data_IF_458093029143
#
_entry.id   IF_458093029143
#
_cell.length_a   1.000
_cell.length_b   1.000
_cell.length_c   1.000
_cell.angle_alpha   90.00
_cell.angle_beta   90.00
_cell.angle_gamma   90.00
#
_symmetry.space_group_name_H-M   'P 1'
#
loop_
_entity.id
_entity.type
_entity.pdbx_description
1 polymer ?
#
# COMPACT_ATOMS: atom_id res chain seq x y z
N UNK A 1 0.11 -47.57 -26.01
CA UNK A 1 1.49 -47.75 -26.31
C UNK A 1 1.89 -46.36 -26.72
N UNK A 2 3.08 -46.02 -26.19
CA UNK A 2 4.24 -45.14 -26.26
C UNK A 2 4.13 -44.07 -25.36
N UNK A 3 5.35 -43.83 -24.60
CA UNK A 3 5.21 -43.34 -23.44
C UNK A 3 6.24 -42.32 -23.25
N UNK A 4 6.09 -41.45 -22.89
CA UNK A 4 7.39 -40.10 -22.46
C UNK A 4 6.01 -39.53 -20.95
N UNK A 5 6.59 -39.46 -20.05
CA UNK A 5 8.05 -39.24 -18.81
C UNK A 5 8.80 -38.21 -19.08
N UNK A 6 8.15 -36.62 -18.83
CA UNK A 6 9.31 -35.92 -18.64
C UNK A 6 9.17 -35.48 -17.10
N UNK A 7 10.43 -35.18 -16.75
CA UNK A 7 10.77 -35.53 -15.21
C UNK A 7 10.44 -33.79 -15.09
N UNK A 8 10.67 -33.74 -13.79
CA UNK A 8 10.77 -32.98 -12.17
C UNK A 8 12.17 -32.04 -12.64
N UNK A 9 12.30 -30.71 -12.86
CA UNK A 9 13.62 -30.36 -12.04
C UNK A 9 13.22 -28.72 -12.19
N UNK A 10 13.54 -28.13 -10.47
CA UNK A 10 12.99 -27.70 -9.84
C UNK A 10 14.69 -26.64 -9.74
N UNK A 11 15.25 -25.44 -9.92
CA UNK A 11 16.40 -25.08 -9.38
C UNK A 11 16.11 -24.40 -8.63
N UNK A 12 16.24 -24.22 -6.83
CA UNK A 12 16.66 -23.62 -5.84
C UNK A 12 17.54 -22.79 -5.96
N UNK A 13 17.42 -21.65 -5.25
CA UNK A 13 18.34 -20.77 -4.62
C UNK A 13 19.76 -20.35 -5.31
N UNK A 14 19.17 -19.36 -5.57
CA UNK A 14 20.27 -17.48 -5.64
C UNK A 14 20.16 -17.25 -3.93
N UNK A 15 21.12 -17.25 -3.40
CA UNK A 15 21.59 -16.61 -1.89
C UNK A 15 22.22 -14.88 -2.46
N UNK A 16 22.08 -14.39 -2.04
CA UNK A 16 22.70 -13.06 -1.87
C UNK A 16 24.18 -12.49 -2.07
N UNK A 17 24.66 -11.82 -2.72
CA UNK A 17 25.80 -11.12 -3.17
C UNK A 17 26.29 -10.45 -1.21
N UNK A 18 27.24 -11.35 -0.84
CA UNK A 18 28.28 -10.05 0.27
C UNK A 18 28.37 -9.16 0.26
N UNK A 19 27.90 -8.33 1.42
CA UNK A 19 28.87 -7.22 1.80
C UNK A 19 29.73 -7.84 3.03
N UNK A 20 31.15 -6.93 2.64
CA UNK A 20 32.21 -7.15 3.44
C UNK A 20 32.30 -6.74 5.17
N UNK A 21 31.86 -7.77 5.87
CA UNK A 21 32.56 -7.83 7.55
C UNK A 21 33.76 -7.56 7.89
N UNK A 22 34.14 -6.48 7.84
CA UNK A 22 35.67 -6.54 9.07
C UNK A 22 35.62 -6.69 10.02
N UNK A 23 35.90 -7.50 11.48
CA UNK A 23 35.89 -7.88 11.99
C UNK A 23 36.37 -7.13 13.20
N UNK A 24 35.59 -6.35 14.78
CA UNK A 24 36.89 -6.60 15.62
C UNK A 24 37.24 -7.90 15.93
N UNK A 25 38.34 -8.04 16.82
CA UNK A 25 38.91 -8.82 17.86
C UNK A 25 40.31 -8.44 16.91
N UNK A 26 41.72 -8.53 18.09
CA UNK A 26 41.53 -8.32 19.75
C UNK A 26 43.15 -8.01 19.96
N UNK A 27 43.50 -7.47 20.74
CA UNK A 27 45.08 -7.32 21.27
C UNK A 27 45.37 -8.75 21.56
N UNK A 28 46.66 -9.19 21.41
CA UNK A 28 48.10 -9.81 22.12
C UNK A 28 49.02 -9.08 22.05
N UNK A 29 50.20 -9.37 23.01
CA UNK A 29 50.86 -8.75 23.67
C UNK A 29 52.18 -9.34 23.46
N UNK A 30 53.37 -9.10 23.54
CA UNK A 30 54.87 -10.15 24.08
C UNK A 30 55.52 -10.79 23.12
N UNK A 31 56.45 -9.66 22.61
CA UNK A 31 57.98 -10.37 23.59
C UNK A 31 59.17 -10.67 22.66
N UNK A 32 60.03 -9.98 23.15
CA UNK A 32 61.79 -10.59 21.78
C UNK A 32 61.85 -10.98 21.09
N UNK A 33 63.01 -10.56 19.96
CA UNK A 33 64.64 -10.35 20.78
C UNK A 33 65.68 -10.41 19.73
N UNK A 34 66.85 -9.43 19.64
CA UNK A 34 67.72 -9.43 18.32
C UNK A 34 67.29 -8.34 17.49
N UNK A 35 68.04 -7.19 17.81
CA UNK A 35 69.99 -7.11 17.33
C UNK A 35 70.28 -7.10 16.01
N UNK A 36 71.34 -6.01 15.48
CA UNK A 36 72.10 -5.03 16.27
C UNK A 36 72.48 -4.27 14.73
N UNK A 37 72.77 -3.01 15.14
CA UNK A 37 73.19 -2.17 14.06
C UNK A 37 73.65 -0.86 14.49
N UNK A 38 74.88 -0.41 15.04
CA UNK A 38 75.55 0.83 15.16
C UNK A 38 75.79 1.55 13.72
N UNK A 39 75.38 2.91 13.65
CA UNK A 39 75.85 3.96 12.81
C UNK A 39 75.51 5.01 12.98
N UNK A 40 76.88 6.07 13.36
CA UNK A 40 76.72 7.53 14.36
C UNK A 40 76.22 8.38 13.20
N UNK A 41 75.67 9.18 13.88
CA UNK A 41 75.24 10.36 13.02
C UNK A 41 73.95 11.25 13.29
N UNK A 42 74.17 12.53 13.51
CA UNK A 42 72.69 13.62 13.78
C UNK A 42 71.50 12.85 14.66
N UNK A 43 71.82 13.77 15.63
CA UNK A 43 71.07 14.40 16.88
C UNK A 43 70.58 15.17 16.09
N UNK A 44 69.36 15.63 15.82
CA UNK A 44 68.96 16.83 15.55
C UNK A 44 67.16 17.17 14.89
N UNK A 45 66.68 16.15 14.11
CA UNK A 45 65.36 15.62 13.72
C UNK A 45 64.57 14.52 14.27
N UNK A 46 64.57 14.59 15.22
CA UNK A 46 63.44 13.56 15.66
C UNK A 46 62.09 14.27 16.50
N UNK A 47 62.37 15.83 17.30
CA UNK A 47 61.20 17.07 16.54
C UNK A 47 60.79 17.46 15.89
N UNK A 48 61.09 17.30 14.65
CA UNK A 48 60.47 17.45 13.47
C UNK A 48 59.41 17.15 12.81
N UNK A 49 60.06 15.63 13.24
CA UNK A 49 58.78 14.72 12.15
C UNK A 49 57.47 14.70 13.07
N UNK A 50 57.47 14.52 14.84
CA UNK A 50 56.76 14.56 15.58
C UNK A 50 55.53 15.92 15.65
N UNK A 51 56.43 17.13 15.32
CA UNK A 51 55.44 18.62 15.08
C UNK A 51 55.15 18.94 13.44
N UNK A 52 55.47 17.98 12.68
CA UNK A 52 54.81 17.52 11.35
C UNK A 52 53.21 16.99 11.20
N UNK A 53 53.81 15.79 12.48
CA UNK A 53 52.02 15.25 12.48
C UNK A 53 51.39 15.75 13.34
N UNK A 54 51.79 16.93 13.98
CA UNK A 54 50.61 17.65 15.03
C UNK A 54 49.92 18.75 14.50
N UNK A 55 51.09 19.28 13.39
CA UNK A 55 50.44 20.22 12.27
C UNK A 55 49.48 19.81 11.85
N UNK A 56 49.70 18.22 11.01
CA UNK A 56 48.82 17.49 10.08
C UNK A 56 47.32 17.11 10.87
N UNK A 57 47.32 16.85 12.04
CA UNK A 57 46.08 16.51 12.56
C UNK A 57 45.36 18.01 12.78
N UNK A 58 46.00 18.67 13.14
CA UNK A 58 45.36 20.51 13.50
C UNK A 58 44.62 21.03 11.75
N UNK A 59 45.38 20.59 10.70
CA UNK A 59 44.47 20.36 9.56
C UNK A 59 43.69 19.70 8.86
N UNK A 60 42.69 18.85 9.60
CA UNK A 60 41.74 18.19 9.14
C UNK A 60 40.37 18.94 8.85
N UNK A 61 40.28 19.03 7.76
CA UNK A 61 39.41 20.28 7.38
C UNK A 61 37.77 19.66 8.91
N UNK A 62 37.28 20.59 9.21
CA UNK A 62 36.18 20.38 9.85
C UNK A 62 35.54 19.64 8.54
N UNK A 63 34.49 18.54 9.10
CA UNK A 63 34.34 17.85 8.33
C UNK A 63 32.44 18.88 7.96
N UNK A 64 32.68 19.37 7.05
CA UNK A 64 31.31 19.78 6.41
C UNK A 64 30.42 18.71 6.49
N UNK A 65 29.14 18.95 7.25
CA UNK A 65 28.66 17.38 7.22
C UNK A 65 27.06 17.84 6.09
N UNK A 66 27.87 18.11 4.96
CA UNK A 66 26.58 18.57 3.78
C UNK A 66 27.45 17.44 2.96
N UNK A 67 26.48 16.38 2.58
CA UNK A 67 26.72 15.58 1.47
C UNK A 67 26.72 15.95 0.16
N UNK A 68 28.06 15.93 -0.90
CA UNK A 68 28.03 16.19 -2.37
C UNK A 68 27.24 14.88 -2.80
N UNK A 69 26.36 15.67 -3.49
CA UNK A 69 25.24 15.34 -4.36
C UNK A 69 23.83 14.95 -3.62
N UNK A 70 23.40 15.33 -2.22
CA UNK A 70 22.18 15.65 -1.52
C UNK A 70 21.84 17.56 -1.52
N UNK A 71 20.49 17.87 -1.80
CA UNK A 71 20.29 18.65 -1.87
C UNK A 71 21.19 19.84 -2.68
N UNK A 72 21.53 21.08 -1.86
CA UNK A 72 22.44 22.07 -2.54
C UNK A 72 24.06 21.69 -2.31
N UNK A 73 24.20 20.11 -2.45
CA UNK A 73 25.90 19.42 -1.88
C UNK A 73 26.04 19.89 -0.97
N UNK A 74 27.52 20.60 -1.44
CA UNK A 74 28.26 21.58 0.08
C UNK A 74 27.65 23.16 0.86
N UNK A 75 26.66 23.28 0.04
CA UNK A 75 26.41 24.57 0.61
C UNK A 75 24.98 24.80 1.29
N UNK A 76 24.60 25.38 2.15
CA UNK A 76 23.26 25.19 2.50
C UNK A 76 22.47 26.04 2.08
N UNK A 77 21.80 25.44 1.70
CA UNK A 77 20.05 25.64 0.53
C UNK A 77 19.92 27.55 0.86
N UNK A 78 19.88 27.73 2.54
CA UNK A 78 19.29 29.07 2.98
C UNK A 78 20.25 29.89 2.39
N UNK A 79 21.65 29.50 2.69
CA UNK A 79 23.01 30.79 2.44
C UNK A 79 22.60 31.51 0.85
N UNK A 80 22.74 29.95 0.04
CA UNK A 80 22.62 30.51 -1.55
C UNK A 80 22.03 31.14 -1.90
N UNK A 81 20.16 30.96 -0.94
CA UNK A 81 18.93 32.27 -1.61
C UNK A 81 19.71 33.27 -0.80
N UNK A 82 20.43 33.26 0.29
CA UNK A 82 20.61 34.85 1.33
C UNK A 82 19.46 34.72 2.28
N UNK A 83 18.96 34.11 2.78
CA UNK A 83 17.62 33.95 3.66
C UNK A 83 17.93 33.10 4.91
N UNK A 84 17.15 33.40 5.75
CA UNK A 84 17.63 32.77 7.73
C UNK A 84 16.37 31.27 7.27
N UNK A 85 16.58 30.25 8.24
CA UNK A 85 15.87 29.15 8.44
C UNK A 85 14.70 29.62 9.05
N UNK A 86 14.09 31.17 9.45
CA UNK A 86 12.49 31.38 9.75
C UNK A 86 12.08 31.87 8.88
N UNK A 87 13.14 32.35 7.66
CA UNK A 87 12.48 32.91 6.70
C UNK A 87 10.50 32.53 6.31
N UNK A 88 10.19 33.84 5.81
CA UNK A 88 8.61 33.17 5.18
C UNK A 88 8.77 32.42 4.07
N UNK A 89 7.61 31.96 3.10
CA UNK A 89 7.52 31.34 2.35
C UNK A 89 7.71 32.42 0.82
N UNK A 90 7.00 33.81 1.23
CA UNK A 90 7.05 34.72 0.60
C UNK A 90 8.67 35.54 0.12
N UNK A 91 9.38 35.77 1.25
CA UNK A 91 10.46 36.18 1.08
C UNK A 91 11.47 35.06 0.36
N UNK A 92 11.18 33.74 0.68
CA UNK A 92 12.27 32.83 -0.02
C UNK A 92 11.80 32.95 -1.51
N UNK A 93 10.72 33.01 -1.60
CA UNK A 93 10.23 33.33 -3.53
C UNK A 93 10.56 34.31 -3.48
N UNK A 94 10.88 35.62 -2.87
CA UNK A 94 11.15 37.14 -3.17
C UNK A 94 12.38 36.96 -3.49
N UNK A 95 13.19 36.18 -2.79
CA UNK A 95 15.01 35.81 -3.11
C UNK A 95 15.56 35.61 -4.18
N UNK A 96 14.81 33.95 -4.53
CA UNK A 96 14.70 33.41 -5.88
C UNK A 96 14.56 33.90 -6.69
N UNK A 97 13.53 34.87 -7.34
CA UNK A 97 13.26 35.33 -8.42
C UNK A 97 14.36 36.47 -8.26
N UNK A 98 15.08 37.09 -7.57
CA UNK A 98 15.97 38.07 -7.74
C UNK A 98 17.46 37.60 -8.23
N UNK A 99 17.44 36.34 -7.40
CA UNK A 99 18.84 35.64 -8.13
C UNK A 99 18.95 35.07 -9.25
N UNK A 100 17.59 34.43 -9.32
CA UNK A 100 17.32 33.91 -10.94
C UNK A 100 17.33 34.81 -12.14
N UNK A 101 16.98 36.12 -12.00
CA UNK A 101 16.80 37.19 -12.56
C UNK A 101 18.58 37.29 -12.69
N UNK A 102 19.58 37.25 -11.88
CA UNK A 102 20.88 37.85 -11.91
C UNK A 102 21.59 36.98 -12.62
N UNK A 103 21.39 35.82 -12.18
CA UNK A 103 21.86 34.38 -12.30
C UNK A 103 21.16 33.69 -14.23
N UNK A 104 20.48 34.11 -14.49
CA UNK A 104 19.37 33.49 -15.43
C UNK A 104 20.66 33.16 -17.21
N UNK A 105 20.23 32.24 -17.55
CA UNK A 105 22.00 32.09 -18.95
C UNK A 105 21.92 32.77 -19.94
N UNK A 106 20.22 33.31 -20.15
CA UNK A 106 20.26 34.37 -21.10
C UNK A 106 20.74 35.69 -20.98
N UNK A 107 21.82 36.01 -19.74
CA UNK A 107 22.07 37.03 -19.82
C UNK A 107 23.50 36.75 -20.14
N UNK A 108 24.13 35.53 -19.93
CA UNK A 108 25.74 35.27 -20.19
C UNK A 108 26.11 34.76 -21.49
N UNK A 109 26.61 35.13 -21.97
CA UNK A 109 27.22 34.52 -23.32
C UNK A 109 28.14 33.45 -23.31
N UNK A 110 28.16 32.13 -23.57
CA UNK A 110 29.07 31.40 -23.50
C UNK A 110 30.96 31.42 -23.92
N UNK A 111 30.50 32.62 -23.96
CA UNK A 111 32.71 32.94 -24.73
C UNK A 111 33.01 33.55 -23.40
N UNK A 112 32.39 34.31 -22.62
CA UNK A 112 32.82 34.87 -21.51
C UNK A 112 32.95 34.73 -20.42
N UNK A 113 32.41 33.63 -19.72
CA UNK A 113 32.63 32.61 -19.27
C UNK A 113 34.06 31.62 -18.46
N UNK A 114 34.98 32.43 -17.72
CA UNK A 114 35.85 31.25 -17.36
C UNK A 114 35.52 29.96 -16.97
N UNK A 115 36.59 29.08 -16.69
CA UNK A 115 36.22 27.45 -16.16
C UNK A 115 35.83 27.69 -14.66
N UNK A 116 36.10 28.17 -13.87
CA UNK A 116 35.66 28.29 -12.03
C UNK A 116 34.47 28.63 -11.91
N UNK A 117 33.18 29.28 -12.69
CA UNK A 117 32.11 29.19 -12.20
C UNK A 117 31.51 29.85 -13.44
N UNK A 118 30.71 28.76 -13.77
CA UNK A 118 29.63 29.06 -14.90
C UNK A 118 28.32 29.54 -14.46
N UNK A 119 27.48 30.80 -15.18
CA UNK A 119 26.44 31.13 -14.49
C UNK A 119 25.11 30.08 -14.10
N UNK A 120 25.48 29.07 -14.97
CA UNK A 120 24.42 28.02 -15.16
C UNK A 120 24.84 27.32 -13.88
N UNK A 121 25.91 26.81 -13.51
CA UNK A 121 26.00 25.94 -12.32
C UNK A 121 25.43 27.18 -10.97
N UNK A 122 25.68 28.27 -10.96
CA UNK A 122 24.70 29.31 -10.31
C UNK A 122 23.70 28.90 -10.21
N UNK A 123 22.88 29.15 -11.27
CA UNK A 123 21.87 28.94 -11.35
C UNK A 123 20.91 27.70 -10.95
N UNK A 124 21.40 26.77 -11.39
CA UNK A 124 21.07 25.82 -11.23
C UNK A 124 21.17 25.35 -9.73
N UNK A 125 22.11 25.65 -8.65
CA UNK A 125 22.18 25.57 -7.27
C UNK A 125 20.72 26.11 -6.42
N UNK A 126 20.56 27.42 -7.17
CA UNK A 126 19.88 28.61 -6.87
C UNK A 126 18.09 27.92 -6.91
N UNK A 127 17.96 27.58 -8.10
CA UNK A 127 16.84 26.56 -8.46
C UNK A 127 16.89 25.31 -7.80
N UNK A 128 18.06 24.45 -7.22
CA UNK A 128 18.07 23.35 -6.21
C UNK A 128 17.30 24.15 -4.92
N UNK A 129 18.13 25.19 -4.30
CA UNK A 129 17.82 25.73 -3.28
C UNK A 129 16.22 25.93 -2.99
N UNK A 130 15.88 26.88 -4.08
CA UNK A 130 14.58 27.34 -3.72
C UNK A 130 13.68 26.27 -4.13
N UNK A 131 13.57 24.92 -4.45
CA UNK A 131 13.05 23.44 -5.28
C UNK A 131 12.83 23.10 -3.59
N UNK A 132 13.97 22.72 -2.93
CA UNK A 132 13.85 22.35 -1.46
C UNK A 132 13.58 23.08 -0.42
N UNK A 133 13.17 24.47 -0.25
CA UNK A 133 13.01 25.26 0.55
C UNK A 133 11.60 25.73 0.11
N UNK A 134 11.13 25.74 -0.70
CA UNK A 134 9.36 25.81 -1.21
C UNK A 134 8.34 25.21 -0.73
N UNK A 135 8.72 23.52 -0.78
CA UNK A 135 7.44 22.94 -0.05
C UNK A 135 8.08 22.65 1.53
N UNK A 136 6.89 22.73 2.15
CA UNK A 136 7.05 22.50 3.75
C UNK A 136 7.54 21.47 4.43
N UNK A 137 7.13 20.77 3.44
CA UNK A 137 8.05 18.80 4.15
C UNK A 137 9.18 18.91 3.57
N UNK A 138 9.33 19.21 2.33
CA UNK A 138 10.83 19.07 1.44
C UNK A 138 11.82 20.42 2.73
N UNK A 139 11.51 21.31 2.88
CA UNK A 139 12.13 22.04 4.11
C UNK A 139 12.32 21.35 5.47
N UNK A 140 10.84 20.56 5.81
CA UNK A 140 11.19 20.37 6.99
C UNK A 140 12.37 18.55 6.90
N UNK A 141 12.25 18.69 5.68
CA UNK A 141 13.38 17.13 5.35
C UNK A 141 14.76 17.50 5.74
N UNK A 142 14.43 18.36 4.92
CA UNK A 142 16.08 19.72 4.80
C UNK A 142 16.59 19.35 6.12
N UNK A 143 15.84 20.44 6.95
CA UNK A 143 16.38 21.09 8.42
C UNK A 143 16.53 20.20 9.01
N UNK A 144 15.73 18.84 9.07
CA UNK A 144 16.33 17.48 9.77
C UNK A 144 17.53 17.03 9.59
N UNK A 145 17.53 17.18 8.12
CA UNK A 145 19.42 16.62 7.80
C UNK A 145 20.19 17.82 8.51
N UNK A 146 19.86 18.96 8.35
CA UNK A 146 20.93 20.02 8.67
C UNK A 146 21.11 19.59 10.99
N UNK A 147 19.98 19.14 11.44
CA UNK A 147 19.93 19.15 12.52
C UNK A 147 20.38 17.83 13.15
N UNK A 148 20.94 16.79 12.49
CA UNK A 148 21.38 15.13 12.73
C UNK A 148 22.01 14.61 11.10
N UNK A 149 23.31 14.91 10.96
CA UNK A 149 23.92 14.97 10.13
C UNK A 149 24.25 13.43 10.29
N UNK A 150 24.43 12.32 11.37
CA UNK A 150 25.17 11.10 11.29
C UNK A 150 24.25 10.41 10.42
N UNK A 151 22.77 10.99 10.51
CA UNK A 151 21.16 9.94 9.92
C UNK A 151 22.08 9.78 8.18
N UNK A 152 23.28 9.83 7.53
CA UNK A 152 23.28 9.51 6.25
C UNK A 152 22.01 9.08 5.00
N UNK A 153 22.04 7.98 6.15
CA UNK A 153 21.07 7.00 4.87
C UNK A 153 19.10 7.14 5.12
N UNK A 154 19.20 7.88 6.18
CA UNK A 154 17.47 8.01 6.52
C UNK A 154 17.95 9.04 5.63
N UNK A 155 18.47 10.60 5.20
CA UNK A 155 18.64 11.52 4.46
C UNK A 155 18.43 11.13 3.06
N UNK A 156 19.59 10.18 2.56
CA UNK A 156 19.59 9.98 1.26
C UNK A 156 17.66 8.93 0.92
N UNK A 157 17.38 8.05 1.57
CA UNK A 157 16.60 7.55 1.12
C UNK A 157 15.30 8.59 1.13
N UNK A 158 14.87 9.38 2.32
CA UNK A 158 14.08 10.62 2.15
C UNK A 158 13.97 11.73 0.82
N UNK A 159 15.33 12.11 0.34
CA UNK A 159 15.60 12.63 -0.82
C UNK A 159 15.27 11.79 -1.95
N UNK A 160 16.06 10.75 -1.98
CA UNK A 160 15.21 10.02 -2.90
C UNK A 160 13.99 9.46 -4.07
N UNK A 161 13.51 9.23 -2.67
CA UNK A 161 12.10 8.67 -2.43
C UNK A 161 10.67 10.13 -2.89
N UNK A 162 11.56 11.42 -2.54
CA UNK A 162 10.80 12.45 -2.78
C UNK A 162 10.90 13.02 -4.41
N UNK A 163 11.94 12.68 -5.02
CA UNK A 163 12.00 12.61 -5.99
C UNK A 163 11.62 11.40 -6.73
N UNK A 164 11.43 9.99 -6.77
CA UNK A 164 11.45 8.99 -7.80
C UNK A 164 10.14 8.56 -7.52
N UNK A 165 9.57 8.56 -6.17
CA UNK A 165 8.20 8.03 -5.45
C UNK A 165 7.03 8.13 -7.31
N UNK A 166 6.67 6.96 -7.86
CA UNK A 166 5.97 7.64 -8.82
C UNK A 166 4.84 8.14 -8.49
N UNK A 167 4.25 8.89 -9.65
CA UNK A 167 2.64 10.15 -9.48
C UNK A 167 1.62 9.02 -9.12
N UNK A 168 1.81 7.99 -9.68
CA UNK A 168 0.51 7.39 -10.40
C UNK A 168 1.29 6.10 -8.72
N UNK A 169 -0.42 5.41 -8.14
CA UNK A 169 -0.07 4.39 -7.56
C UNK A 169 0.16 2.56 -8.61
N UNK A 170 1.51 2.57 -8.04
CA UNK A 170 1.48 1.21 -8.45
C UNK A 170 0.56 0.01 -8.58
N UNK A 171 -0.19 0.37 -7.52
CA UNK A 171 -1.80 -0.81 -7.60
C UNK A 171 -2.65 -0.64 -8.83
N UNK A 172 -2.32 0.52 -9.29
CA UNK A 172 -3.18 0.78 -10.26
C UNK A 172 -2.71 0.48 -11.44
N UNK A 173 -1.20 0.54 -11.65
CA UNK A 173 -1.23 -0.23 -12.95
C UNK A 173 -0.75 -1.70 -12.58
N UNK A 174 -0.71 -2.09 -11.69
CA UNK A 174 -0.62 -3.57 -11.60
C UNK A 174 -2.20 -4.07 -12.00
N UNK A 175 -3.09 -3.64 -11.28
CA UNK A 175 -4.64 -3.44 -11.76
C UNK A 175 -4.68 -4.13 -13.37
N UNK A 176 -4.94 -2.69 -14.08
CA UNK A 176 -4.68 -2.38 -15.79
C UNK A 176 -4.08 -3.26 -16.16
N UNK A 177 -2.80 -3.59 -15.47
CA UNK A 177 -1.65 -5.03 -16.40
C UNK A 177 -2.64 -6.70 -16.54
N UNK A 178 -3.07 -6.79 -15.23
CA UNK A 178 -3.98 -7.75 -14.89
C UNK A 178 -5.52 -8.08 -15.90
N UNK A 179 -6.17 -7.10 -15.62
CA UNK A 179 -6.88 -6.99 -16.30
C UNK A 179 -6.81 -6.83 -17.87
N UNK A 180 -5.84 -6.27 -18.85
CA UNK A 180 -5.45 -6.59 -19.64
C UNK A 180 -5.24 -7.55 -20.34
N UNK A 181 -4.26 -8.57 -19.63
CA UNK A 181 -3.82 -9.72 -19.44
C UNK A 181 -4.67 -10.32 -20.17
N UNK A 182 -6.07 -10.23 -18.73
CA UNK A 182 -7.35 -11.50 -18.85
C UNK A 182 -8.13 -11.44 -19.93
N UNK A 183 -8.32 -10.01 -20.27
CA UNK A 183 -8.93 -9.58 -21.48
C UNK A 183 -8.55 -10.21 -22.96
N UNK A 184 -7.23 -10.06 -23.25
CA UNK A 184 -6.41 -10.84 -23.85
C UNK A 184 -6.65 -12.36 -23.95
N UNK A 185 -6.26 -13.30 -22.85
CA UNK A 185 -6.61 -14.44 -22.66
C UNK A 185 -8.58 -15.12 -23.19
N UNK A 186 -9.18 -13.95 -22.53
CA UNK A 186 -10.65 -14.53 -22.91
C UNK A 186 -10.85 -14.57 -24.19
N UNK A 187 -10.40 -13.20 -24.97
CA UNK A 187 -10.47 -12.93 -26.09
C UNK A 187 -9.83 -14.46 -27.29
N UNK A 188 -8.67 -14.60 -26.91
CA UNK A 188 -7.92 -15.57 -27.30
C UNK A 188 -8.26 -16.88 -27.31
N UNK A 189 -8.39 -17.79 -25.88
CA UNK A 189 -9.17 -18.89 -25.60
C UNK A 189 -10.60 -18.78 -26.46
N UNK A 190 -11.90 -17.70 -26.61
CA UNK A 190 -13.10 -17.49 -27.24
C UNK A 190 -12.98 -17.49 -28.96
N UNK A 191 -11.78 -16.91 -29.08
CA UNK A 191 -11.46 -17.57 -30.93
C UNK A 191 -11.25 -19.23 -31.06
N UNK A 192 -9.98 -19.26 -30.09
CA UNK A 192 -9.61 -20.81 -30.16
C UNK A 192 -10.41 -22.07 -30.02
N UNK A 193 -11.78 -21.67 -29.00
CA UNK A 193 -12.70 -22.15 -28.70
C UNK A 193 -13.98 -22.62 -29.48
N UNK A 194 -13.98 -21.09 -30.09
CA UNK A 194 -14.92 -21.34 -31.47
C UNK A 194 -14.48 -21.57 -32.82
N UNK A 195 -13.30 -21.58 -33.08
CA UNK A 195 -12.74 -22.52 -34.53
C UNK A 195 -12.63 -23.96 -34.16
N UNK A 196 -12.80 -24.50 -32.72
CA UNK A 196 -12.52 -25.79 -32.72
C UNK A 196 -14.09 -26.48 -32.53
N UNK A 197 -15.16 -25.92 -31.73
CA UNK A 197 -16.17 -26.04 -32.27
C UNK A 197 -16.87 -26.49 -33.47
N UNK A 198 -16.72 -25.08 -34.56
CA UNK A 198 -16.99 -24.97 -35.54
C UNK A 198 -16.28 -26.06 -36.47
N UNK A 199 -15.11 -26.36 -36.18
CA UNK A 199 -14.55 -27.88 -36.68
C UNK A 199 -15.27 -29.05 -36.41
N UNK A 200 -15.75 -29.34 -35.49
CA UNK A 200 -16.64 -30.31 -34.71
C UNK A 200 -17.68 -30.56 -34.78
N UNK A 201 -18.43 -29.17 -35.54
CA UNK A 201 -19.73 -29.53 -36.66
C UNK A 201 -19.74 -29.92 -37.61
N UNK A 202 -18.33 -30.07 -38.45
CA UNK A 202 -18.41 -30.58 -39.73
C UNK A 202 -17.92 -32.07 -39.79
N UNK A 203 -17.52 -32.40 -39.04
CA UNK A 203 -17.32 -33.82 -39.19
C UNK A 203 -18.10 -34.59 -38.10
N UNK A 204 -18.82 -35.42 -38.97
CA UNK A 204 -20.57 -36.29 -38.56
C UNK A 204 -20.31 -37.30 -37.38
N UNK A 205 -18.78 -37.70 -37.08
CA UNK A 205 -18.54 -38.77 -36.36
C UNK A 205 -19.18 -37.55 -34.59
N UNK A 206 -18.67 -36.32 -34.04
CA UNK A 206 -18.37 -35.70 -33.10
C UNK A 206 -20.19 -35.38 -33.18
N UNK A 207 -20.81 -34.59 -34.18
CA UNK A 207 -22.14 -34.90 -34.46
C UNK A 207 -23.14 -35.39 -33.64
N UNK A 208 -22.57 -37.07 -33.97
CA UNK A 208 -23.55 -38.13 -33.56
C UNK A 208 -23.25 -37.88 -31.95
N UNK A 209 -22.16 -38.30 -31.75
CA UNK A 209 -21.39 -38.21 -29.91
C UNK A 209 -22.43 -37.25 -29.56
N UNK A 210 -22.27 -35.90 -29.76
CA UNK A 210 -22.68 -34.64 -28.82
C UNK A 210 -24.56 -35.25 -29.02
N UNK A 211 -24.69 -35.26 -30.10
CA UNK A 211 -26.41 -36.39 -30.19
C UNK A 211 -26.84 -37.25 -29.41
N UNK A 212 -25.41 -38.30 -28.62
CA UNK A 212 -26.01 -39.22 -28.18
C UNK A 212 -25.71 -38.68 -26.65
N UNK A 213 -24.59 -38.12 -26.20
CA UNK A 213 -24.24 -37.43 -24.79
C UNK A 213 -25.71 -36.57 -24.67
N UNK A 214 -26.67 -35.59 -25.38
CA UNK A 214 -27.85 -35.04 -25.23
C UNK A 214 -28.70 -36.08 -25.23
N UNK A 215 -28.84 -36.66 -25.91
CA UNK A 215 -30.04 -37.85 -26.05
C UNK A 215 -29.88 -38.76 -24.25
N UNK A 216 -28.97 -38.67 -23.87
CA UNK A 216 -28.44 -39.09 -22.40
C UNK A 216 -29.01 -38.56 -21.40
N UNK A 217 -28.25 -36.76 -21.61
CA UNK A 217 -28.86 -36.09 -20.54
C UNK A 217 -30.41 -35.48 -21.02
N UNK A 218 -30.94 -35.99 -21.72
CA UNK A 218 -32.83 -35.81 -21.55
C UNK A 218 -32.93 -34.68 -22.39
N UNK A 219 -31.78 -33.74 -23.23
CA UNK A 219 -32.22 -32.70 -24.18
C UNK A 219 -33.09 -32.75 -25.27
N UNK A 220 -33.33 -33.86 -25.87
CA UNK A 220 -33.98 -33.99 -26.98
C UNK A 220 -35.94 -34.37 -26.63
N UNK A 221 -35.39 -34.73 -25.48
CA UNK A 221 -36.98 -34.96 -25.35
C UNK A 221 -37.68 -34.56 -24.08
N UNK A 222 -37.81 -32.62 -23.87
CA UNK A 222 -38.51 -32.26 -23.01
C UNK A 222 -39.68 -31.74 -23.93
N UNK A 223 -40.99 -33.12 -23.42
CA UNK A 223 -42.48 -32.80 -23.55
C UNK A 223 -42.43 -31.07 -23.17
N UNK A 224 -43.16 -30.48 -24.02
CA UNK A 224 -44.07 -28.97 -23.52
C UNK A 224 -44.22 -29.47 -22.00
N UNK A 225 -43.91 -29.18 -20.85
CA UNK A 225 -44.40 -29.75 -19.91
C UNK A 225 -46.34 -28.50 -19.98
N UNK A 226 -47.10 -30.03 -19.65
CA UNK A 226 -48.19 -29.12 -19.04
C UNK A 226 -48.38 -30.06 -18.04
N UNK A 227 -48.88 -29.40 -17.25
CA UNK A 227 -49.74 -30.22 -16.11
C UNK A 227 -48.52 -30.20 -14.70
N UNK A 228 -48.72 -29.36 -13.80
CA UNK A 228 -48.87 -29.39 -12.31
C UNK A 228 -47.46 -29.36 -11.40
N UNK A 229 -46.40 -29.79 -11.73
CA UNK A 229 -44.74 -29.57 -11.95
C UNK A 229 -44.29 -28.59 -12.38
N UNK A 230 -44.45 -27.56 -13.18
CA UNK A 230 -44.22 -26.61 -13.75
C UNK A 230 -44.31 -25.43 -13.23
N UNK A 231 -43.28 -24.70 -12.65
CA UNK A 231 -42.87 -23.35 -12.11
C UNK A 231 -43.79 -22.53 -12.74
N UNK A 232 -44.62 -21.61 -12.16
CA UNK A 232 -45.55 -20.67 -12.80
C UNK A 232 -45.13 -19.83 -13.84
N UNK A 233 -45.46 -19.60 -14.78
CA UNK A 233 -44.94 -18.53 -16.02
C UNK A 233 -44.52 -17.45 -15.01
N UNK A 234 -45.28 -17.18 -13.97
CA UNK A 234 -44.56 -15.90 -13.53
C UNK A 234 -43.33 -16.42 -12.88
N UNK A 235 -43.33 -17.30 -11.91
CA UNK A 235 -41.86 -17.80 -11.12
C UNK A 235 -40.84 -17.91 -12.52
N UNK A 236 -40.97 -18.61 -13.84
CA UNK A 236 -39.81 -18.79 -14.45
C UNK A 236 -39.82 -17.26 -15.33
N UNK A 237 -40.76 -16.14 -15.12
CA UNK A 237 -40.08 -14.90 -15.45
C UNK A 237 -39.60 -13.82 -14.79
N UNK A 238 -40.14 -14.26 -13.20
CA UNK A 238 -39.38 -13.52 -12.01
C UNK A 238 -37.51 -14.34 -12.28
N UNK A 239 -37.59 -15.20 -12.52
CA UNK A 239 -35.82 -15.96 -12.37
C UNK A 239 -35.32 -15.53 -13.71
N UNK A 240 -35.79 -15.29 -15.34
CA UNK A 240 -35.43 -14.90 -15.97
C UNK A 240 -35.22 -13.31 -15.80
N UNK A 241 -36.03 -12.62 -15.07
CA UNK A 241 -35.29 -10.75 -15.13
C UNK A 241 -34.60 -10.85 -13.68
N UNK A 242 -34.80 -11.86 -12.73
CA UNK A 242 -33.52 -11.95 -11.88
C UNK A 242 -31.90 -11.81 -12.85
N UNK A 243 -31.77 -13.18 -13.48
CA UNK A 243 -30.59 -13.51 -14.24
C UNK A 243 -30.20 -12.42 -14.99
N UNK A 244 -31.09 -11.55 -15.87
CA UNK A 244 -31.16 -10.81 -17.01
C UNK A 244 -30.46 -9.29 -16.27
N UNK A 245 -31.39 -8.76 -14.84
CA UNK A 245 -30.60 -7.51 -14.04
C UNK A 245 -29.88 -7.95 -13.47
N UNK A 246 -29.27 -9.37 -13.33
CA UNK A 246 -27.33 -9.50 -12.02
C UNK A 246 -26.55 -8.91 -12.39
N UNK A 247 -26.44 -8.62 -13.79
CA UNK A 247 -25.24 -7.73 -14.72
C UNK A 247 -25.49 -6.53 -14.24
N UNK A 248 -26.78 -5.95 -13.97
CA UNK A 248 -26.81 -4.70 -13.74
C UNK A 248 -26.70 -4.18 -12.37
N UNK A 249 -27.24 -5.27 -11.46
CA UNK A 249 -26.65 -5.44 -10.24
C UNK A 249 -25.58 -4.85 -9.49
N UNK A 250 -24.84 -6.47 -10.58
CA UNK A 250 -23.22 -6.23 -10.23
C UNK A 250 -22.57 -4.96 -10.70
N UNK A 251 -23.18 -4.55 -11.86
CA UNK A 251 -22.64 -3.05 -12.32
C UNK A 251 -22.90 -1.84 -11.47
N UNK A 252 -24.18 -2.43 -11.41
CA UNK A 252 -24.20 -0.62 -10.21
C UNK A 252 -23.95 -0.83 -9.02
N UNK A 253 -23.36 -1.83 -8.38
CA UNK A 253 -22.32 -2.18 -7.23
C UNK A 253 -21.38 -2.10 -6.82
N UNK A 254 -20.67 -2.58 -8.45
CA UNK A 254 -19.23 -2.21 -8.35
C UNK A 254 -18.65 -0.26 -8.45
N UNK A 255 -19.88 -0.13 -8.95
CA UNK A 255 -19.88 1.30 -9.33
C UNK A 255 -20.22 2.22 -8.23
N UNK A 256 -21.06 1.79 -7.46
CA UNK A 256 -21.47 2.18 -6.15
C UNK A 256 -19.87 1.94 -4.57
N UNK A 257 -19.15 0.91 -5.29
CA UNK A 257 -18.59 0.27 -4.46
C UNK A 257 -17.40 1.06 -4.67
N UNK A 258 -16.78 1.39 -6.03
CA UNK A 258 -15.48 2.53 -6.02
C UNK A 258 -15.73 3.46 -6.00
N UNK A 259 -16.81 4.05 -5.91
CA UNK A 259 -17.21 5.87 -5.80
C UNK A 259 -17.24 5.64 -4.19
N UNK A 260 -17.72 4.66 -3.40
CA UNK A 260 -17.40 5.07 -1.79
C UNK A 260 -16.13 5.00 -1.61
N UNK A 261 -15.19 4.08 -1.97
CA UNK A 261 -13.88 3.42 -1.59
C UNK A 261 -13.14 5.26 -2.55
N UNK A 262 -13.25 5.63 -2.94
CA UNK A 262 -13.19 6.75 -4.09
C UNK A 262 -13.13 8.21 -3.11
N UNK A 263 -14.52 7.95 -2.19
CA UNK A 263 -14.89 9.72 -1.55
C UNK A 263 -14.67 9.64 -0.08
N UNK A 264 -14.47 8.22 0.59
CA UNK A 264 -13.87 7.71 2.04
C UNK A 264 -12.70 7.71 2.61
N UNK A 265 -12.29 6.55 1.23
CA UNK A 265 -10.58 6.29 1.81
C UNK A 265 -9.85 7.19 1.02
N UNK A 266 -10.12 7.61 0.04
CA UNK A 266 -8.82 8.37 -0.59
C UNK A 266 -9.01 9.94 -0.64
N UNK A 267 -10.36 10.57 -0.82
CA UNK A 267 -10.85 12.13 -0.25
C UNK A 267 -11.24 11.90 1.16
N UNK A 268 -11.50 11.17 1.58
CA UNK A 268 -10.85 11.22 3.55
C UNK A 268 -12.44 12.22 3.67
N UNK A 269 -13.79 12.23 3.04
CA UNK A 269 -14.60 12.63 3.39
C UNK A 269 -15.49 12.42 4.85
N UNK A 270 -16.32 13.62 5.28
CA UNK A 270 -16.66 13.11 6.42
C UNK A 270 -18.38 12.52 6.58
N UNK A 271 -18.37 11.09 6.86
CA UNK A 271 -19.46 10.26 6.38
C UNK A 271 -20.61 11.25 6.46
N UNK A 272 -21.67 11.27 5.52
CA UNK A 272 -23.25 11.57 5.63
C UNK A 272 -24.38 10.98 6.34
N UNK A 273 -24.95 11.53 6.72
CA UNK A 273 -26.03 10.42 7.96
C UNK A 273 -26.52 9.56 7.18
N UNK A 274 -26.64 9.06 5.72
CA UNK A 274 -27.12 7.86 5.13
C UNK A 274 -25.91 6.75 5.05
N UNK A 275 -24.53 7.57 5.10
CA UNK A 275 -23.82 6.79 4.91
C UNK A 275 -23.29 6.33 6.55
N UNK A 276 -23.31 6.73 7.30
CA UNK A 276 -23.42 6.64 8.72
C UNK A 276 -24.54 5.30 9.06
N UNK A 277 -26.01 5.39 8.98
CA UNK A 277 -26.82 4.13 8.95
C UNK A 277 -26.42 3.50 8.38
N UNK A 278 -25.86 3.45 7.03
CA UNK A 278 -25.33 2.35 6.02
C UNK A 278 -24.30 1.19 7.02
N UNK A 279 -23.21 2.05 7.15
CA UNK A 279 -22.43 1.58 8.52
C UNK A 279 -22.60 0.79 9.49
N UNK A 280 -23.97 1.86 10.13
CA UNK A 280 -24.11 0.54 11.42
C UNK A 280 -25.25 -0.48 11.13
N UNK A 281 -25.99 -0.49 9.94
CA UNK A 281 -26.29 -1.52 9.89
C UNK A 281 -25.41 -2.67 9.59
N UNK A 282 -24.72 -2.96 8.78
CA UNK A 282 -24.11 -3.66 8.79
C UNK A 282 -23.15 -4.31 9.53
N UNK A 283 -22.86 -3.05 10.55
CA UNK A 283 -21.99 -3.79 12.36
C UNK A 283 -22.95 -4.16 12.50
N UNK A 284 -24.35 -4.01 12.75
CA UNK A 284 -25.41 -4.93 13.24
C UNK A 284 -26.16 -6.06 12.62
N UNK A 285 -25.02 -6.75 10.97
CA UNK A 285 -25.85 -7.76 10.01
C UNK A 285 -27.14 -7.69 9.90
N UNK A 286 -28.19 -6.71 10.10
CA UNK A 286 -29.24 -6.91 9.67
C UNK A 286 -29.84 -6.70 7.99
N UNK A 287 -30.94 -7.22 7.95
CA UNK A 287 -30.84 -6.57 6.58
C UNK A 287 -31.76 -5.55 6.05
N UNK A 288 -31.61 -4.67 5.18
CA UNK A 288 -32.31 -3.88 4.69
C UNK A 288 -33.86 -3.81 5.15
N UNK A 289 -34.82 -4.34 4.93
CA UNK A 289 -36.02 -4.39 5.69
C UNK A 289 -35.97 -4.38 6.74
N UNK A 290 -35.44 -5.22 7.78
CA UNK A 290 -34.97 -5.44 9.14
C UNK A 290 -34.80 -4.33 9.73
N UNK A 291 -33.90 -3.27 9.21
CA UNK A 291 -33.43 -1.91 9.37
C UNK A 291 -34.43 -0.49 9.12
N UNK A 292 -35.29 -1.31 7.70
CA UNK A 292 -35.94 0.14 7.83
C UNK A 292 -36.94 -0.22 8.61
N UNK A 293 -37.89 -1.25 9.38
CA UNK A 293 -38.35 -1.44 10.02
C UNK A 293 -38.48 -1.02 11.62
N UNK A 294 -36.87 -0.78 11.77
CA UNK A 294 -36.59 0.04 13.04
C UNK A 294 -37.39 1.53 13.33
N UNK A 295 -37.79 1.79 14.39
CA UNK A 295 -38.59 2.76 15.00
C UNK A 295 -37.17 4.30 14.68
N UNK A 296 -37.64 5.15 13.94
CA UNK A 296 -36.70 6.06 13.96
C UNK A 296 -36.24 6.61 15.16
N UNK A 297 -36.37 6.92 16.21
CA UNK A 297 -36.23 7.03 17.50
C UNK A 297 -35.10 5.98 17.82
N UNK A 298 -34.93 4.89 17.88
CA UNK A 298 -33.66 4.19 17.54
C UNK A 298 -32.72 4.21 16.88
N UNK A 299 -32.94 4.69 15.49
CA UNK A 299 -31.85 5.01 14.36
C UNK A 299 -31.10 6.32 14.33
N UNK A 300 -32.01 7.43 15.25
CA UNK A 300 -31.25 8.28 16.03
C UNK A 300 -30.53 7.76 17.34
N UNK A 301 -30.89 7.23 17.97
CA UNK A 301 -30.15 6.95 19.47
C UNK A 301 -28.83 6.30 18.61
N UNK A 302 -29.23 5.22 17.60
CA UNK A 302 -27.59 5.03 16.86
C UNK A 302 -26.88 5.90 16.25
N UNK A 303 -27.27 6.81 15.96
CA UNK A 303 -26.22 8.12 14.86
C UNK A 303 -25.42 8.84 16.24
N UNK A 304 -26.61 8.67 17.28
CA UNK A 304 -26.43 9.88 18.37
C UNK A 304 -24.91 9.34 19.02
N UNK A 305 -24.95 7.88 19.23
CA UNK A 305 -24.02 6.54 19.93
C UNK A 305 -22.87 6.26 19.31
N UNK A 306 -22.73 7.08 17.61
CA UNK A 306 -21.55 6.82 16.95
C UNK A 306 -21.52 5.66 16.86
N UNK A 307 -22.28 4.49 16.48
CA UNK A 307 -22.30 3.37 16.13
C UNK A 307 -21.97 2.93 15.16
N UNK A 308 -21.57 3.99 14.04
CA UNK A 308 -20.61 3.55 13.20
C UNK A 308 -19.22 3.21 13.25
N UNK A 309 -18.51 4.06 14.21
CA UNK A 309 -17.21 3.44 14.79
C UNK A 309 -17.00 2.20 15.57
N UNK A 310 -16.54 1.35 14.77
CA UNK A 310 -15.92 0.20 14.94
C UNK A 310 -16.28 -0.70 16.41
N UNK A 311 -15.25 0.71 17.41
CA UNK A 311 -14.69 0.95 18.72
C UNK A 311 -16.33 1.15 19.67
N UNK A 312 -16.76 1.95 19.31
CA UNK A 312 -18.31 2.41 19.81
C UNK A 312 -19.11 1.43 19.52
N UNK A 313 -19.36 0.87 18.64
CA UNK A 313 -20.13 -0.37 18.41
C UNK A 313 -20.26 -1.53 19.18
N UNK A 314 -18.63 -1.88 19.78
CA UNK A 314 -18.25 -3.21 20.30
C UNK A 314 -18.70 -3.08 21.73
N UNK A 315 -18.22 -1.65 22.31
CA UNK A 315 -18.94 -1.44 23.87
C UNK A 315 -20.31 -1.11 23.59
N UNK A 316 -21.00 -0.34 22.56
CA UNK A 316 -22.72 -0.91 22.67
C UNK A 316 -23.09 -2.47 22.66
N UNK A 317 -22.57 -2.95 22.10
CA UNK A 317 -22.68 -4.62 21.87
C UNK A 317 -22.67 -5.41 23.25
N UNK A 318 -21.60 -4.95 24.08
CA UNK A 318 -20.98 -5.51 25.21
C UNK A 318 -21.96 -4.82 26.41
N UNK A 319 -22.49 -3.62 26.06
CA UNK A 319 -23.39 -3.00 27.23
C UNK A 319 -24.83 -3.65 27.21
N UNK A 320 -24.90 -4.20 25.88
CA UNK A 320 -26.22 -4.98 25.50
C UNK A 320 -26.23 -6.21 26.31
N UNK A 321 -25.22 -7.10 25.77
CA UNK A 321 -25.30 -8.36 26.17
C UNK A 321 -25.08 -8.08 27.63
N UNK A 322 -24.62 -7.42 28.27
CA UNK A 322 -24.64 -7.78 29.74
C UNK A 322 -25.98 -7.17 30.33
N UNK A 323 -26.65 -5.71 30.09
CA UNK A 323 -28.44 -5.67 30.07
C UNK A 323 -28.95 -6.93 30.22
N UNK A 324 -29.24 -7.78 28.97
CA UNK A 324 -29.49 -9.10 28.79
C UNK A 324 -28.89 -10.03 30.13
N UNK A 325 -27.83 -10.25 30.28
CA UNK A 325 -27.25 -10.72 31.23
C UNK A 325 -28.09 -10.48 32.75
N UNK A 326 -28.22 -9.05 33.00
CA UNK A 326 -28.56 -9.30 34.43
C UNK A 326 -30.34 -8.76 34.20
N UNK A 327 -30.83 -8.63 33.13
CA UNK A 327 -32.34 -9.15 33.07
C UNK A 327 -32.60 -10.42 33.18
N UNK A 328 -31.85 -11.37 32.42
CA UNK A 328 -32.13 -12.67 32.42
C UNK A 328 -31.66 -13.19 33.94
N UNK A 329 -30.84 -12.65 35.05
CA UNK A 329 -30.33 -12.72 36.08
C UNK A 329 -31.51 -12.60 36.92
N UNK A 330 -32.07 -11.32 36.88
CA UNK A 330 -33.13 -10.35 38.02
C UNK A 330 -34.49 -10.46 37.51
N UNK A 331 -35.03 -11.00 36.43
CA UNK A 331 -36.62 -10.65 36.32
C UNK A 331 -36.95 -12.59 36.28
N UNK A 332 -37.97 -12.57 36.89
CA UNK A 332 -38.75 -13.72 37.03
C UNK A 332 -39.18 -14.37 36.35
N UNK A 333 -39.35 -13.82 35.41
CA UNK A 333 -40.14 -14.51 33.59
C UNK A 333 -38.42 -15.04 33.21
N UNK A 334 -37.28 -14.78 33.18
CA UNK A 334 -36.39 -15.42 33.00
C UNK A 334 -35.60 -16.17 33.93
N UNK A 335 -35.70 -15.95 34.82
CA UNK A 335 -35.16 -16.90 35.77
C UNK A 335 -36.14 -18.48 35.58
N UNK A 336 -37.53 -18.11 35.77
CA UNK A 336 -38.45 -19.46 35.04
C UNK A 336 -38.12 -19.75 34.07
N UNK A 337 -37.26 -19.28 32.63
CA UNK A 337 -36.89 -19.46 31.24
C UNK A 337 -35.90 -20.14 31.20
N UNK A 338 -34.74 -19.61 31.79
CA UNK A 338 -33.64 -20.46 32.55
C UNK A 338 -33.60 -21.97 33.42
N UNK A 339 -34.72 -21.96 34.53
CA UNK A 339 -35.08 -23.00 34.89
C UNK A 339 -35.75 -24.27 34.02
N UNK A 340 -36.67 -23.57 33.15
CA UNK A 340 -36.95 -24.88 32.02
C UNK A 340 -36.37 -25.48 31.23
N UNK A 341 -34.87 -24.31 30.35
CA UNK A 341 -33.73 -24.39 29.60
C UNK A 341 -32.92 -25.60 30.48
N UNK A 342 -32.55 -25.22 31.38
CA UNK A 342 -31.71 -26.33 32.39
C UNK A 342 -32.42 -28.08 32.54
N UNK A 343 -34.02 -28.01 32.04
CA UNK A 343 -34.54 -29.01 33.06
C UNK A 343 -35.03 -29.65 31.55
N UNK A 344 -35.59 -28.97 30.61
CA UNK A 344 -36.36 -29.32 29.18
C UNK A 344 -35.64 -28.71 28.12
N UNK A 345 -34.56 -28.09 27.68
CA UNK A 345 -34.62 -27.43 26.71
C UNK A 345 -33.59 -28.30 25.46
N UNK A 346 -34.26 -27.93 24.41
CA UNK A 346 -33.91 -28.48 23.29
C UNK A 346 -31.92 -28.90 23.40
N UNK A 347 -31.65 -30.35 23.28
CA UNK A 347 -30.22 -30.98 23.96
C UNK A 347 -30.07 -31.75 25.07
N UNK A 348 -31.18 -31.77 25.67
CA UNK A 348 -31.17 -32.57 27.15
C UNK A 348 -31.12 -34.16 26.58
N UNK A 349 -30.31 -34.80 26.60
CA UNK A 349 -30.11 -36.35 26.43
C UNK A 349 -31.30 -36.94 27.98
N UNK A 350 -32.51 -36.84 27.57
CA UNK A 350 -33.04 -38.19 28.22
C UNK A 350 -33.21 -39.66 27.92
N UNK A 351 -32.35 -40.17 29.14
CA UNK A 351 -32.30 -41.46 29.19
C UNK A 351 -33.96 -42.05 29.17
N UNK A 352 -34.59 -42.66 28.27
CA UNK A 352 -35.59 -43.49 28.48
C UNK A 352 -35.02 -44.65 29.57
N UNK A 353 -35.61 -44.61 30.64
CA UNK A 353 -35.84 -46.04 31.83
C UNK A 353 -36.99 -46.90 31.02
N UNK A 354 -36.23 -47.84 30.40
CA UNK A 354 -37.52 -48.86 29.47
C UNK A 354 -38.15 -49.53 31.10
#
# INVERSE_FOLDING_TARGET
>A
MMSAACHSDWPLRAQPSSAPQSSQAEMNAERSSGGGGVGPGAAGSRWRLGALLLLAVSSLPVATALVEGLYCGTEVCYDVLGVTREASKAEIARAYRQLARRYHPDRYKPEESGPEESPHKKFLLIATAYETLKDEDSRRDYDYMLDHPEEYYQHYYAYYRRRLTPKVDVRVVILVTICAISIFQYYSWHSSYNEAINYLMTVPKYRIQATEIAKQQGLFNRPKEKGKNRRSKEEIREQEEEIVLFPYYLTSYVVWYVSWVYRFTICREEYGEQEKLYIIRRNMKMSQSQFDSLEESSRQTFLEKRLWIKERFQAYKRDQEEEMKVKMATDPRMKRYRRWMKNEGPGRLTFMDD
#
